data_IF_370272289275
#
_entry.id   IF_370272289275
#
_cell.length_a   1.000
_cell.length_b   1.000
_cell.length_c   1.000
_cell.angle_alpha   90.00
_cell.angle_beta   90.00
_cell.angle_gamma   90.00
#
_symmetry.space_group_name_H-M   'P 1'
#
loop_
_entity.id
_entity.type
_entity.pdbx_description
1 polymer ?
#
# COMPACT_ATOMS: atom_id res chain seq x y z
N UNK A 1 32.55 23.03 21.69
CA UNK A 1 31.81 22.16 21.69
C UNK A 1 30.94 22.36 22.83
N UNK A 2 31.26 22.87 23.81
CA UNK A 2 30.37 23.56 25.28
C UNK A 2 29.53 24.72 24.73
N UNK A 3 30.03 25.40 23.89
CA UNK A 3 29.39 26.25 23.27
C UNK A 3 28.27 25.92 21.80
N UNK A 4 28.29 25.37 20.87
CA UNK A 4 27.46 24.31 20.39
C UNK A 4 26.45 24.03 21.16
N UNK A 5 27.07 23.16 22.64
CA UNK A 5 25.59 22.42 22.94
C UNK A 5 24.97 23.27 23.65
N UNK A 6 25.06 24.05 24.33
CA UNK A 6 24.74 25.08 24.97
C UNK A 6 23.64 25.93 24.09
N UNK A 7 24.00 26.22 22.56
CA UNK A 7 22.95 26.90 21.39
C UNK A 7 22.32 25.86 21.06
N UNK A 8 22.72 24.66 20.99
CA UNK A 8 21.31 23.40 20.28
C UNK A 8 20.48 23.48 21.66
N UNK A 9 20.63 23.23 22.97
CA UNK A 9 19.72 23.00 23.96
C UNK A 9 19.19 24.97 24.31
N UNK A 10 19.17 25.89 24.20
CA UNK A 10 18.68 26.93 24.03
C UNK A 10 17.69 27.10 22.72
N UNK A 11 17.69 26.42 21.62
CA UNK A 11 17.20 26.08 20.31
C UNK A 11 15.85 25.46 20.84
N UNK A 12 16.46 24.18 21.18
CA UNK A 12 15.34 22.86 21.67
C UNK A 12 14.55 23.77 22.58
N UNK A 13 15.05 24.74 23.73
CA UNK A 13 13.86 25.09 24.56
C UNK A 13 13.25 26.21 24.19
N UNK A 14 13.41 27.00 22.95
CA UNK A 14 12.62 28.12 22.16
C UNK A 14 11.54 27.29 21.62
N UNK A 15 12.17 26.21 20.85
CA UNK A 15 11.24 24.97 19.94
C UNK A 15 10.25 24.69 20.76
N UNK A 16 10.03 24.18 22.13
CA UNK A 16 8.86 23.68 22.99
C UNK A 16 8.14 24.61 23.95
N UNK A 17 8.93 26.10 24.23
CA UNK A 17 8.15 27.49 23.99
C UNK A 17 6.87 27.41 23.72
N UNK A 18 7.61 27.62 22.34
CA UNK A 18 6.62 27.62 20.78
C UNK A 18 5.51 26.68 20.52
N UNK A 19 5.00 26.03 21.56
CA UNK A 19 4.88 24.56 21.19
C UNK A 19 4.84 23.55 19.64
N UNK A 20 5.80 23.89 18.99
CA UNK A 20 5.74 23.21 17.93
C UNK A 20 5.53 21.49 17.92
N UNK A 21 6.27 21.01 19.45
CA UNK A 21 6.10 19.83 19.50
C UNK A 21 4.58 19.62 19.54
N UNK A 22 3.46 20.14 19.89
CA UNK A 22 1.94 20.07 19.95
C UNK A 22 1.84 19.89 18.71
N UNK A 23 2.35 21.07 17.63
CA UNK A 23 1.97 21.14 16.47
C UNK A 23 2.57 20.07 15.50
N UNK A 24 3.43 18.80 15.90
CA UNK A 24 4.33 18.22 15.07
C UNK A 24 3.37 17.00 15.49
N UNK A 25 2.68 17.02 16.77
CA UNK A 25 2.09 15.62 17.48
C UNK A 25 0.51 15.44 16.52
N UNK A 26 -0.26 16.94 16.28
CA UNK A 26 -1.48 17.31 15.97
C UNK A 26 -0.77 17.01 14.47
N UNK A 27 0.40 16.84 13.83
CA UNK A 27 0.75 16.95 12.03
C UNK A 27 0.69 15.39 12.27
N UNK A 28 1.31 14.73 13.05
CA UNK A 28 1.14 13.51 12.67
C UNK A 28 -0.36 12.06 13.06
N UNK A 29 -0.50 13.03 13.74
CA UNK A 29 -2.19 12.17 14.39
C UNK A 29 -3.01 12.66 12.96
N UNK A 30 -3.19 13.88 12.33
CA UNK A 30 -3.81 14.08 10.99
C UNK A 30 -3.51 13.00 9.85
N UNK A 31 -2.37 13.15 9.84
CA UNK A 31 -1.49 12.34 8.90
C UNK A 31 -1.81 10.99 9.13
N UNK A 32 -1.67 10.46 10.42
CA UNK A 32 -1.79 8.38 10.80
C UNK A 32 -3.71 8.90 9.88
N UNK A 33 -4.31 9.63 10.26
CA UNK A 33 -6.25 9.36 10.09
C UNK A 33 -6.42 9.63 8.58
N UNK A 34 -5.38 9.98 7.55
CA UNK A 34 -5.49 10.52 5.94
C UNK A 34 -5.06 9.40 5.45
N UNK A 35 -3.61 8.29 6.37
CA UNK A 35 -3.34 7.62 5.37
C UNK A 35 -4.41 5.54 5.93
N UNK A 36 -4.87 5.71 4.81
CA UNK A 36 -6.12 4.70 5.30
C UNK A 36 -5.01 3.25 5.38
N UNK A 37 -5.43 2.43 5.86
CA UNK A 37 -4.87 1.13 6.23
C UNK A 37 -4.48 0.55 4.77
N UNK A 38 -3.41 0.04 4.53
CA UNK A 38 -2.92 -0.31 3.52
C UNK A 38 -4.59 -1.34 2.89
N UNK A 39 -4.75 -1.15 1.79
CA UNK A 39 -5.65 -1.92 0.94
C UNK A 39 -5.19 -3.74 0.64
N UNK A 40 -5.50 -4.23 1.56
CA UNK A 40 -5.11 -5.85 1.30
C UNK A 40 -6.01 -6.59 0.43
N UNK A 41 -5.72 -6.01 -1.11
CA UNK A 41 -6.10 -6.79 -2.35
C UNK A 41 -5.43 -8.29 -1.89
N UNK A 42 -6.89 -9.31 -1.84
CA UNK A 42 -6.83 -10.47 -1.63
C UNK A 42 -6.70 -10.94 -3.18
N UNK A 43 -6.00 -11.92 -3.66
CA UNK A 43 -5.39 -12.38 -4.80
C UNK A 43 -6.66 -13.31 -4.82
N UNK A 44 -7.48 -12.79 -6.27
CA UNK A 44 -8.06 -14.45 -6.53
C UNK A 44 -8.19 -15.73 -6.68
N UNK A 45 -8.40 -16.15 -6.04
CA UNK A 45 -7.57 -17.75 -6.69
C UNK A 45 -8.06 -17.46 -8.31
N UNK A 46 -7.16 -18.08 -9.15
CA UNK A 46 -6.67 -18.14 -10.48
C UNK A 46 -7.78 -19.51 -10.80
N UNK A 47 -9.15 -19.14 -11.23
CA UNK A 47 -9.64 -20.51 -11.71
C UNK A 47 -9.19 -21.06 -12.73
N UNK A 48 -8.47 -22.61 -12.23
CA UNK A 48 -8.03 -23.22 -12.83
C UNK A 48 -9.36 -23.76 -13.70
N UNK A 49 -9.98 -23.65 -13.74
CA UNK A 49 -11.90 -24.11 -14.64
C UNK A 49 -11.43 -23.36 -16.27
N UNK A 50 -10.85 -22.04 -16.19
CA UNK A 50 -10.81 -21.37 -17.65
C UNK A 50 -10.42 -22.30 -18.90
N UNK A 51 -10.22 -23.43 -18.44
CA UNK A 51 -9.51 -24.49 -19.79
C UNK A 51 -10.78 -24.84 -20.56
N UNK A 52 -11.84 -24.96 -19.92
CA UNK A 52 -13.31 -24.96 -20.68
C UNK A 52 -14.24 -24.01 -21.80
N UNK A 53 -13.71 -24.37 -22.68
CA UNK A 53 -14.35 -23.02 -24.05
C UNK A 53 -16.08 -24.06 -24.50
N UNK A 54 -17.16 -23.13 -24.47
CA UNK A 54 -18.49 -23.63 -24.77
C UNK A 54 -18.43 -23.00 -26.23
N UNK A 55 -20.03 -23.87 -26.69
CA UNK A 55 -20.57 -23.35 -27.93
C UNK A 55 -21.49 -22.30 -27.23
N UNK A 56 -22.11 -21.86 -28.18
CA UNK A 56 -22.94 -20.89 -28.24
C UNK A 56 -24.74 -21.64 -27.34
N UNK A 57 -24.50 -22.67 -27.75
CA UNK A 57 -25.48 -23.49 -27.09
C UNK A 57 -25.28 -24.28 -25.81
N UNK A 58 -24.24 -23.51 -24.94
CA UNK A 58 -23.48 -23.97 -24.01
C UNK A 58 -22.97 -25.63 -23.43
N UNK A 59 -22.90 -26.32 -24.89
CA UNK A 59 -22.28 -27.67 -24.94
C UNK A 59 -20.45 -27.28 -24.82
N UNK A 60 -19.65 -28.25 -24.32
CA UNK A 60 -18.47 -27.80 -23.83
C UNK A 60 -17.80 -28.30 -25.28
N UNK A 61 -16.52 -27.73 -26.15
CA UNK A 61 -16.28 -27.37 -27.00
C UNK A 61 -14.54 -28.38 -26.88
N UNK A 62 -15.00 -29.53 -27.76
CA UNK A 62 -13.85 -30.12 -27.84
C UNK A 62 -12.88 -29.22 -29.01
N UNK A 63 -11.45 -28.88 -28.54
CA UNK A 63 -10.54 -28.28 -29.78
C UNK A 63 -10.25 -29.59 -30.51
N UNK A 64 -10.04 -29.26 -32.12
CA UNK A 64 -9.63 -29.94 -32.54
C UNK A 64 -7.88 -30.18 -32.83
N UNK A 65 -7.40 -31.59 -32.24
CA UNK A 65 -5.93 -31.53 -32.25
C UNK A 65 -5.42 -31.30 -33.27
N UNK A 66 -4.76 -29.82 -33.64
CA UNK A 66 -3.84 -29.12 -34.53
C UNK A 66 -2.89 -30.55 -34.56
N UNK A 67 -2.70 -30.52 -36.45
CA UNK A 67 -2.52 -31.04 -36.78
C UNK A 67 -0.99 -30.62 -36.86
N UNK A 68 -0.35 -29.58 -36.14
CA UNK A 68 0.95 -28.65 -36.28
C UNK A 68 1.70 -28.76 -34.76
N UNK A 69 1.55 -29.89 -33.95
CA UNK A 69 2.73 -30.20 -33.16
C UNK A 69 3.09 -31.32 -33.43
N UNK A 70 4.04 -31.46 -34.55
CA UNK A 70 5.18 -32.62 -34.30
C UNK A 70 6.29 -32.22 -33.39
#
# INVERSE_FOLDING_TARGET
>A
MLYSQLRMYAISMRFRELGIERIEEIRQRRMRAFLPEPIHFKIQPRDENFSNLYDRNGKLFELPKSKYHK
#
